data_IF_998256946532
#
_entry.id   IF_998256946532
#
_cell.length_a   1.000
_cell.length_b   1.000
_cell.length_c   1.000
_cell.angle_alpha   90.00
_cell.angle_beta   90.00
_cell.angle_gamma   90.00
#
_symmetry.space_group_name_H-M   'P 1'
#
loop_
_entity.id
_entity.type
_entity.pdbx_description
1 polymer ?
#
# COMPACT_ATOMS: atom_id res chain seq x y z
N UNK A 1 28.57 -24.78 -0.34
CA UNK A 1 28.87 -23.59 -0.71
C UNK A 1 29.17 -24.16 -2.98
N UNK A 2 29.71 -25.08 -3.01
CA UNK A 2 30.37 -25.76 -3.90
C UNK A 2 28.90 -25.87 -5.13
N UNK A 3 27.97 -26.69 -4.78
CA UNK A 3 26.49 -26.61 -5.27
C UNK A 3 26.01 -25.78 -5.73
N UNK A 4 26.24 -24.79 -5.20
CA UNK A 4 25.65 -23.18 -5.44
C UNK A 4 26.17 -22.51 -6.30
N UNK A 5 27.30 -22.78 -6.44
CA UNK A 5 28.83 -22.01 -7.41
C UNK A 5 28.42 -22.46 -8.89
N UNK A 6 28.41 -24.14 -8.53
CA UNK A 6 27.88 -24.65 -10.01
C UNK A 6 26.27 -24.40 -10.58
N UNK A 7 25.47 -24.23 -10.06
CA UNK A 7 24.27 -24.34 -10.29
C UNK A 7 24.20 -22.50 -10.71
N UNK A 8 25.09 -21.81 -9.60
CA UNK A 8 24.91 -20.39 -10.53
C UNK A 8 25.23 -19.86 -11.31
N UNK A 9 26.96 -20.99 -11.96
CA UNK A 9 26.92 -21.00 -13.75
C UNK A 9 26.44 -21.67 -14.68
N UNK A 10 25.50 -22.47 -14.25
CA UNK A 10 24.11 -23.31 -15.27
C UNK A 10 23.01 -22.23 -15.70
N UNK A 11 22.72 -21.94 -14.46
CA UNK A 11 21.13 -21.32 -14.24
C UNK A 11 20.77 -19.62 -14.05
N UNK A 12 21.89 -18.82 -14.39
CA UNK A 12 22.10 -17.61 -14.77
C UNK A 12 20.73 -16.71 -15.16
N UNK A 13 20.19 -17.60 -16.65
CA UNK A 13 18.99 -17.05 -16.72
C UNK A 13 17.79 -17.01 -16.13
N UNK A 14 17.55 -17.97 -15.30
CA UNK A 14 16.34 -18.80 -14.55
C UNK A 14 16.11 -17.81 -13.11
N UNK A 15 17.25 -17.50 -12.74
CA UNK A 15 17.48 -16.92 -11.37
C UNK A 15 17.27 -15.92 -11.31
N UNK A 16 17.95 -14.66 -12.60
CA UNK A 16 17.81 -13.74 -12.74
C UNK A 16 16.39 -12.67 -12.24
N UNK A 17 15.64 -12.85 -12.97
CA UNK A 17 14.48 -12.46 -12.78
C UNK A 17 14.16 -12.95 -11.40
N UNK A 18 13.87 -13.99 -10.64
CA UNK A 18 13.34 -14.37 -9.39
C UNK A 18 14.67 -12.87 -8.49
N UNK A 19 15.60 -13.62 -8.22
CA UNK A 19 16.94 -12.14 -7.77
C UNK A 19 16.46 -10.56 -7.58
N UNK A 20 16.25 -10.36 -8.99
CA UNK A 20 15.38 -9.17 -9.49
C UNK A 20 13.81 -9.16 -8.82
N UNK A 21 13.10 -9.94 -8.96
CA UNK A 21 12.00 -9.62 -8.39
C UNK A 21 12.33 -9.80 -6.62
N UNK A 22 13.20 -10.66 -5.75
CA UNK A 22 13.49 -10.47 -4.66
C UNK A 22 14.00 -9.02 -4.19
N UNK A 23 14.80 -8.46 -4.91
CA UNK A 23 15.67 -7.18 -4.61
C UNK A 23 14.45 -6.25 -4.67
N UNK A 24 13.79 -6.07 -5.68
CA UNK A 24 12.46 -5.27 -5.82
C UNK A 24 11.11 -5.58 -4.68
N UNK A 25 11.37 -6.09 -4.23
CA UNK A 25 10.28 -6.53 -2.95
C UNK A 25 10.97 -6.41 -1.78
N UNK A 26 12.50 -6.44 -1.40
CA UNK A 26 12.92 -5.98 -0.09
C UNK A 26 13.12 -3.88 -0.57
N UNK A 27 13.41 -3.88 -1.51
CA UNK A 27 13.16 -2.47 -1.92
C UNK A 27 12.12 -1.31 -1.46
N UNK A 28 10.81 -1.91 -2.24
CA UNK A 28 9.53 -1.33 -1.68
C UNK A 28 9.17 -1.92 -0.54
N UNK A 29 9.76 -2.62 0.32
CA UNK A 29 8.67 -3.37 1.54
C UNK A 29 9.78 -2.15 2.79
N UNK A 30 10.82 -1.74 2.44
CA UNK A 30 11.72 -0.80 3.02
C UNK A 30 11.22 0.58 2.87
N UNK A 31 11.03 0.71 1.78
CA UNK A 31 10.92 2.27 1.48
C UNK A 31 9.65 2.86 1.92
N UNK A 32 8.59 1.41 1.68
CA UNK A 32 6.79 1.72 2.15
C UNK A 32 6.93 1.78 4.04
N UNK A 33 7.60 0.60 4.18
CA UNK A 33 8.12 0.66 6.31
C UNK A 33 8.09 1.93 6.43
N UNK A 34 9.74 2.63 6.24
CA UNK A 34 9.76 3.71 6.34
C UNK A 34 9.00 4.93 5.95
N UNK A 35 8.32 4.73 4.89
CA UNK A 35 7.30 5.90 4.55
C UNK A 35 5.82 5.78 5.88
N UNK A 36 5.33 4.74 6.09
CA UNK A 36 4.26 4.40 6.71
C UNK A 36 4.90 4.40 8.51
N UNK A 37 5.93 4.65 8.97
CA UNK A 37 6.51 4.41 10.12
C UNK A 37 6.79 6.32 10.32
N UNK A 38 7.07 6.86 9.04
CA UNK A 38 7.40 8.31 8.92
C UNK A 38 6.09 8.72 9.09
N UNK A 39 5.10 8.49 8.74
CA UNK A 39 3.43 8.98 8.88
C UNK A 39 2.84 8.23 9.49
N UNK A 40 3.28 7.44 10.89
CA UNK A 40 2.80 7.41 11.86
C UNK A 40 2.20 8.84 12.57
N UNK A 41 0.83 8.82 12.29
CA UNK A 41 0.67 10.60 13.29
C UNK A 41 -0.62 9.76 13.65
N UNK A 42 -0.40 10.58 15.06
CA UNK A 42 -1.84 9.86 16.20
C UNK A 42 -3.33 10.48 15.93
N UNK A 43 -3.71 10.06 14.62
CA UNK A 43 -4.94 10.43 14.64
C UNK A 43 -5.83 10.08 15.33
N UNK A 44 -6.00 9.33 16.78
CA UNK A 44 -7.19 9.47 17.61
C UNK A 44 -6.57 10.82 18.52
N UNK A 45 -5.54 11.53 18.40
CA UNK A 45 -5.29 12.53 19.04
C UNK A 45 -5.81 13.61 18.40
N UNK A 46 -5.65 13.75 16.98
CA UNK A 46 -6.09 14.83 16.11
C UNK A 46 -6.97 14.87 16.23
N UNK A 47 -8.33 14.09 15.99
CA UNK A 47 -9.70 14.39 15.63
C UNK A 47 -10.91 14.80 16.79
N UNK A 48 -10.43 14.21 18.28
CA UNK A 48 -11.26 15.04 19.11
C UNK A 48 -10.64 16.91 19.32
N UNK A 49 -9.35 17.02 18.33
CA UNK A 49 -8.60 18.06 18.40
C UNK A 49 -9.54 19.02 17.35
N UNK A 50 -9.53 18.22 16.33
CA UNK A 50 -10.02 18.97 14.93
C UNK A 50 -11.87 19.33 15.45
N UNK A 51 -12.33 17.99 16.05
CA UNK A 51 -13.94 18.85 16.37
C UNK A 51 -13.83 19.62 17.23
N UNK A 52 -13.11 19.67 17.86
CA UNK A 52 -13.15 21.26 19.34
C UNK A 52 -13.04 22.34 18.39
N UNK A 53 -12.01 22.40 17.47
CA UNK A 53 -11.83 23.81 16.28
C UNK A 53 -13.15 23.92 15.32
N UNK A 54 -13.77 23.07 14.93
CA UNK A 54 -14.76 23.13 13.65
C UNK A 54 -15.96 23.51 15.12
N UNK A 55 -15.89 22.75 15.98
CA UNK A 55 -17.17 23.34 16.91
C UNK A 55 -17.36 24.84 17.35
N UNK A 56 -16.12 25.11 17.37
CA UNK A 56 -15.84 27.17 17.42
C UNK A 56 -16.29 27.91 16.58
N UNK A 57 -16.13 27.08 15.37
CA UNK A 57 -16.29 28.05 13.39
C UNK A 57 -14.89 28.54 13.69
N UNK A 58 -13.42 27.75 13.98
CA UNK A 58 -12.46 28.43 14.17
C UNK A 58 -11.72 27.46 12.57
N UNK A 59 -12.20 28.11 11.51
CA UNK A 59 -11.29 27.19 10.26
C UNK A 59 -10.00 27.47 10.13
N UNK A 60 -9.29 28.83 11.30
CA UNK A 60 -8.01 29.24 10.81
C UNK A 60 -7.18 27.94 11.77
N UNK A 61 -7.95 27.81 12.92
CA UNK A 61 -7.51 27.22 13.87
C UNK A 61 -7.26 25.65 13.23
N UNK A 62 -8.28 25.00 12.72
CA UNK A 62 -8.86 23.70 11.83
C UNK A 62 -7.25 23.23 11.10
N UNK A 63 -7.38 24.54 10.29
CA UNK A 63 -6.23 24.70 9.23
C UNK A 63 -4.83 24.65 9.90
N UNK A 64 -4.24 25.06 10.87
CA UNK A 64 -3.23 25.38 11.31
C UNK A 64 -2.71 23.76 11.67
N UNK A 65 -3.89 23.26 12.44
CA UNK A 65 -4.00 21.73 13.30
C UNK A 65 -3.73 21.03 11.97
N UNK A 66 -4.20 21.11 10.91
CA UNK A 66 -3.92 20.00 9.72
C UNK A 66 -2.53 19.83 9.59
N UNK A 67 -1.77 21.32 9.40
CA UNK A 67 -0.62 21.56 8.90
C UNK A 67 0.56 21.31 10.09
N UNK A 68 -0.07 20.88 11.17
CA UNK A 68 0.66 20.97 12.29
C UNK A 68 0.81 19.11 11.87
N UNK A 69 0.22 18.61 12.08
CA UNK A 69 -0.48 17.10 11.67
C UNK A 69 0.26 16.37 10.38
N UNK A 70 0.79 17.06 10.03
CA UNK A 70 1.37 17.00 8.43
C UNK A 70 0.61 16.01 7.87
N UNK A 71 1.91 14.89 6.97
CA UNK A 71 1.48 13.65 6.16
C UNK A 71 0.18 14.01 5.52
N UNK A 72 -0.33 12.57 4.80
CA UNK A 72 -1.77 12.74 4.18
C UNK A 72 -2.51 12.95 4.96
N UNK A 73 -2.59 12.53 6.26
CA UNK A 73 -3.75 13.30 6.99
C UNK A 73 -4.23 14.74 7.12
N UNK A 74 -3.03 15.12 7.05
CA UNK A 74 -2.80 16.52 7.20
C UNK A 74 -3.27 17.35 5.91
N UNK A 75 -2.81 17.05 4.66
CA UNK A 75 -2.90 17.37 3.39
C UNK A 75 -4.52 17.23 3.32
N UNK A 76 -5.30 16.18 3.45
CA UNK A 76 -6.40 16.35 3.13
C UNK A 76 -7.52 16.93 3.66
N UNK A 77 -7.28 17.17 5.02
CA UNK A 77 -7.73 17.46 6.54
C UNK A 77 -8.01 19.11 5.96
N UNK A 78 -6.34 19.81 5.64
CA UNK A 78 -5.92 20.93 5.10
C UNK A 78 -7.36 21.48 3.49
N UNK A 79 -7.02 20.49 2.81
CA UNK A 79 -7.42 20.40 1.39
C UNK A 79 -9.46 20.28 1.98
N UNK A 80 -9.63 19.67 2.74
CA UNK A 80 -11.10 19.77 3.52
C UNK A 80 -12.31 20.80 4.10
N UNK A 81 -10.68 21.58 4.76
CA UNK A 81 -10.88 22.89 5.32
C UNK A 81 -11.20 23.98 4.31
N UNK A 82 -9.92 24.05 3.32
CA UNK A 82 -10.50 24.78 2.03
C UNK A 82 -11.73 24.89 1.49
N UNK A 83 -12.13 23.52 1.19
CA UNK A 83 -13.09 23.20 0.00
C UNK A 83 -14.79 23.71 0.87
N UNK A 84 -14.71 23.24 2.17
CA UNK A 84 -15.74 23.70 2.78
C UNK A 84 -15.65 25.36 2.88
N UNK A 85 -14.44 26.28 3.15
CA UNK A 85 -14.37 27.58 2.98
C UNK A 85 -15.04 27.99 1.36
N UNK A 86 -14.83 27.48 0.36
CA UNK A 86 -15.08 27.70 -0.79
C UNK A 86 -16.67 27.15 -1.27
N UNK A 87 -17.32 26.11 -1.08
CA UNK A 87 -18.42 25.35 -1.20
C UNK A 87 -18.44 24.85 -0.01
N UNK A 88 -20.15 25.13 0.31
CA UNK A 88 -20.62 24.24 1.39
C UNK A 88 -21.23 23.41 0.78
N UNK A 89 -22.12 23.50 -0.47
CA UNK A 89 -23.00 23.15 -1.11
C UNK A 89 -22.32 22.34 -2.23
N UNK A 90 -21.95 20.93 -1.89
CA UNK A 90 -21.07 20.21 -2.55
C UNK A 90 -19.56 19.69 -2.25
N UNK A 91 -19.54 19.96 -1.09
CA UNK A 91 -18.90 19.46 0.04
C UNK A 91 -18.03 17.79 -0.21
N UNK A 92 -19.32 17.30 -0.38
CA UNK A 92 -19.43 15.80 -0.03
C UNK A 92 -18.27 15.40 -1.13
N UNK A 93 -18.74 15.64 -2.27
CA UNK A 93 -18.14 15.28 -3.43
C UNK A 93 -16.52 15.86 -3.62
N UNK A 94 -16.60 17.15 -3.64
CA UNK A 94 -15.39 17.31 -3.39
C UNK A 94 -13.73 17.03 -2.66
N UNK A 95 -14.66 16.56 -1.48
CA UNK A 95 -14.00 16.02 -0.16
C UNK A 95 -13.47 14.25 -0.78
N UNK A 96 -14.60 13.64 -0.92
CA UNK A 96 -14.25 12.28 -2.08
C UNK A 96 -12.98 12.60 -2.73
N UNK A 97 -13.41 13.42 -3.97
CA UNK A 97 -12.27 13.97 -5.28
C UNK A 97 -10.81 13.49 -4.29
N UNK A 98 -10.68 14.65 -2.83
CA UNK A 98 -9.59 15.03 -2.32
C UNK A 98 -8.70 13.30 -1.76
N UNK A 99 -10.32 12.76 -1.03
CA UNK A 99 -9.21 11.83 0.02
C UNK A 99 -8.90 10.42 -1.66
N UNK A 100 -10.21 10.08 -2.37
CA UNK A 100 -9.60 9.42 -3.41
C UNK A 100 -8.15 9.40 -3.67
N UNK A 101 -7.48 10.68 -4.39
CA UNK A 101 -6.23 11.61 -4.66
C UNK A 101 -5.63 10.80 -3.80
N UNK A 102 -5.59 10.83 -2.31
CA UNK A 102 -4.72 10.70 -1.17
C UNK A 102 -4.36 8.83 -1.15
N UNK A 103 -5.63 8.31 -1.14
CA UNK A 103 -5.70 6.97 -1.34
C UNK A 103 -5.08 6.28 -2.52
N UNK A 104 -5.09 7.17 -3.54
CA UNK A 104 -4.20 7.02 -4.62
C UNK A 104 -2.47 6.90 -4.77
N UNK A 105 -2.35 8.00 -3.90
CA UNK A 105 -0.73 8.38 -3.47
C UNK A 105 0.01 6.77 -2.27
N UNK A 106 -1.15 6.29 -1.36
CA UNK A 106 -0.92 5.85 -0.50
C UNK A 106 -0.59 4.35 -1.22
N UNK A 107 -1.64 4.09 -2.59
CA UNK A 107 -1.52 2.89 -3.08
C UNK A 107 -0.43 1.89 -3.97
N UNK A 108 0.23 3.77 -4.14
CA UNK A 108 1.32 3.56 -4.91
C UNK A 108 2.30 2.79 -4.64
N UNK A 109 2.90 1.95 -5.41
CA UNK A 109 3.98 1.08 -5.44
C UNK A 109 3.30 -0.65 -4.65
N UNK A 110 2.39 0.08 -4.32
CA UNK A 110 1.38 -1.59 -3.26
C UNK A 110 0.80 -2.44 -4.49
N UNK A 111 0.70 -2.41 -5.33
CA UNK A 111 0.25 -2.98 -6.81
C UNK A 111 1.52 -4.08 -7.28
N UNK A 112 2.56 -3.05 -7.45
CA UNK A 112 3.78 -4.30 -7.58
C UNK A 112 4.45 -5.15 -6.67
N UNK A 113 3.73 -5.06 -5.17
CA UNK A 113 3.84 -6.03 -4.49
C UNK A 113 2.89 -7.27 -4.24
N UNK A 114 1.14 -6.69 -4.64
CA UNK A 114 0.32 -8.04 -5.28
C UNK A 114 0.88 -8.60 -5.84
N UNK A 115 1.93 -8.25 -7.68
CA UNK A 115 2.12 -8.88 -8.59
C UNK A 115 3.25 -9.81 -8.57
N UNK A 116 4.44 -9.24 -7.71
CA UNK A 116 5.38 -10.05 -7.31
C UNK A 116 4.99 -11.40 -6.56
N UNK A 117 4.24 -10.79 -5.91
CA UNK A 117 3.51 -12.29 -5.31
C UNK A 117 2.80 -13.31 -5.49
N UNK A 118 2.00 -12.75 -6.51
CA UNK A 118 1.41 -13.42 -7.82
C UNK A 118 1.96 -14.20 -8.44
N UNK A 119 3.26 -13.80 -8.98
CA UNK A 119 3.88 -13.77 -10.05
C UNK A 119 5.39 -15.00 -9.64
N UNK A 120 5.40 -14.49 -8.70
CA UNK A 120 6.91 -15.61 -8.24
C UNK A 120 6.80 -17.09 -7.66
N UNK A 121 5.78 -17.41 -7.46
CA UNK A 121 5.75 -18.24 -6.97
C UNK A 121 5.82 -19.44 -9.25
N UNK A 122 5.03 -18.72 -9.85
CA UNK A 122 4.92 -19.16 -11.20
C UNK A 122 6.26 -18.94 -12.08
N UNK A 123 7.13 -18.69 -11.33
CA UNK A 123 8.61 -18.19 -11.80
C UNK A 123 9.18 -19.46 -11.19
N UNK A 124 9.50 -19.68 -10.09
CA UNK A 124 10.23 -20.51 -9.18
C UNK A 124 9.64 -22.01 -9.96
N UNK A 125 8.38 -22.57 -10.45
CA UNK A 125 7.84 -23.44 -11.45
C UNK A 125 8.30 -23.68 -13.05
N UNK A 126 8.50 -21.95 -12.95
CA UNK A 126 8.92 -22.04 -14.70
C UNK A 126 10.73 -22.49 -14.81
N UNK A 127 11.35 -22.01 -13.48
CA UNK A 127 12.70 -22.29 -13.26
C UNK A 127 12.55 -24.01 -13.01
N UNK A 128 12.01 -24.67 -12.36
CA UNK A 128 11.83 -26.03 -12.70
C UNK A 128 11.52 -26.95 -13.96
N UNK A 129 10.84 -26.27 -14.58
CA UNK A 129 10.42 -27.04 -16.00
C UNK A 129 12.24 -26.87 -16.68
N UNK A 130 12.71 -25.73 -16.64
CA UNK A 130 13.39 -25.31 -17.66
C UNK A 130 14.94 -26.36 -17.23
N UNK A 131 14.99 -26.63 -15.71
CA UNK A 131 16.16 -27.11 -15.23
C UNK A 131 16.00 -28.79 -15.71
N UNK A 132 14.74 -29.57 -15.63
CA UNK A 132 14.25 -30.55 -15.79
C UNK A 132 14.99 -30.92 -17.16
N UNK A 133 14.42 -30.11 -18.09
CA UNK A 133 14.79 -30.22 -19.36
C UNK A 133 16.30 -30.09 -19.57
N UNK A 134 17.36 -29.42 -19.43
CA UNK A 134 18.50 -29.57 -19.30
C UNK A 134 18.96 -30.67 -18.99
N UNK A 135 18.48 -30.99 -17.66
CA UNK A 135 18.76 -32.34 -16.86
C UNK A 135 18.68 -33.59 -17.63
N UNK A 136 17.33 -33.79 -18.62
CA UNK A 136 17.16 -34.79 -19.93
C UNK A 136 17.94 -34.41 -21.03
N UNK A 137 18.44 -33.20 -21.31
CA UNK A 137 19.01 -32.82 -22.87
C UNK A 137 20.69 -33.79 -21.87
N UNK A 138 20.97 -33.52 -20.95
CA UNK A 138 23.09 -33.88 -20.66
C UNK A 138 22.89 -35.37 -20.88
N UNK A 139 21.30 -36.07 -19.84
CA UNK A 139 20.81 -37.56 -19.87
C UNK A 139 21.37 -38.44 -21.18
N UNK A 140 20.57 -37.60 -22.37
CA UNK A 140 20.67 -37.82 -23.45
C UNK A 140 21.92 -37.81 -24.18
N UNK A 141 22.50 -36.74 -24.28
CA UNK A 141 24.36 -36.88 -24.58
C UNK A 141 25.59 -37.42 -24.07
N UNK A 142 24.96 -37.72 -22.81
CA UNK A 142 26.30 -38.35 -21.80
C UNK A 142 26.13 -39.88 -21.18
N UNK A 143 24.48 -40.12 -21.68
CA UNK A 143 24.33 -41.46 -21.20
C UNK A 143 24.52 -41.92 -19.66
N UNK A 144 24.45 -43.12 -19.44
CA UNK A 144 23.26 -43.20 -17.97
C UNK A 144 24.01 -43.10 -16.65
N UNK A 145 24.13 -41.48 -16.81
CA UNK A 145 24.89 -41.11 -15.31
C UNK A 145 23.70 -40.29 -14.01
N UNK A 146 23.10 -41.47 -13.34
CA UNK A 146 22.01 -41.61 -12.57
C UNK A 146 22.06 -40.45 -11.68
N UNK A 147 23.62 -40.28 -11.00
CA UNK A 147 24.25 -39.24 -9.83
C UNK A 147 23.72 -37.91 -10.68
N UNK A 148 23.99 -37.84 -11.94
CA UNK A 148 24.11 -36.06 -12.40
C UNK A 148 22.45 -35.85 -12.13
N UNK A 149 21.82 -36.26 -12.67
CA UNK A 149 20.09 -36.60 -13.10
C UNK A 149 19.68 -35.96 -11.45
N UNK A 150 20.11 -37.06 -10.80
CA UNK A 150 19.33 -37.06 -9.38
C UNK A 150 20.19 -35.48 -8.57
N UNK A 151 21.13 -34.90 -8.93
CA UNK A 151 21.39 -33.43 -8.75
C UNK A 151 21.28 -32.44 -9.36
N UNK A 152 20.69 -32.64 -10.89
CA UNK A 152 19.69 -31.76 -11.92
C UNK A 152 18.63 -31.15 -11.42
N UNK A 153 17.90 -33.16 -10.90
CA UNK A 153 16.16 -32.61 -10.02
C UNK A 153 16.39 -31.86 -9.10
N UNK A 154 17.22 -32.11 -8.00
CA UNK A 154 17.69 -31.43 -6.69
C UNK A 154 17.69 -29.79 -6.70
N UNK A 155 18.90 -29.38 -7.83
CA UNK A 155 18.67 -27.95 -8.15
C UNK A 155 17.18 -27.43 -8.79
N UNK A 156 16.76 -28.20 -9.68
CA UNK A 156 15.39 -27.61 -9.87
C UNK A 156 14.71 -27.10 -8.36
N UNK A 157 14.27 -28.27 -7.97
CA UNK A 157 13.42 -28.17 -6.67
C UNK A 157 13.93 -26.87 -5.66
N UNK A 158 15.37 -26.97 -5.61
CA UNK A 158 15.48 -25.51 -4.59
C UNK A 158 14.86 -24.06 -5.19
N UNK A 159 14.88 -24.47 -7.29
CA UNK A 159 14.39 -23.10 -7.87
C UNK A 159 12.99 -22.43 -7.07
N UNK A 160 12.08 -23.44 -7.01
CA UNK A 160 10.79 -23.55 -6.53
C UNK A 160 10.59 -22.84 -5.33
N UNK A 161 11.29 -23.02 -4.26
CA UNK A 161 11.55 -23.11 -2.69
C UNK A 161 11.88 -21.86 -2.52
N UNK A 162 12.92 -21.30 -3.33
CA UNK A 162 13.35 -19.38 -3.44
C UNK A 162 11.83 -18.64 -3.77
N UNK A 163 11.48 -19.31 -5.28
CA UNK A 163 10.12 -18.61 -6.16
C UNK A 163 9.34 -18.36 -4.96
N UNK A 164 8.98 -19.35 -4.12
CA UNK A 164 7.72 -19.61 -2.85
C UNK A 164 7.70 -18.78 -1.31
N UNK A 165 9.13 -19.15 -1.57
CA UNK A 165 10.11 -17.73 -0.29
C UNK A 165 9.82 -15.94 -1.00
N UNK A 166 10.52 -15.68 -1.91
CA UNK A 166 10.18 -14.46 -2.58
C UNK A 166 8.38 -14.29 -2.37
N UNK A 167 7.38 -15.06 -2.91
CA UNK A 167 6.21 -14.85 -2.93
C UNK A 167 5.46 -14.90 -1.58
N UNK A 168 5.87 -15.44 -0.63
CA UNK A 168 5.17 -15.41 0.52
C UNK A 168 5.65 -13.99 1.74
N UNK A 169 6.78 -13.39 1.54
CA UNK A 169 7.16 -12.07 1.71
C UNK A 169 6.47 -10.96 1.21
N UNK A 170 6.40 -11.50 -0.09
CA UNK A 170 5.40 -10.26 -0.98
C UNK A 170 4.25 -10.02 -0.30
N UNK A 171 3.16 -11.26 0.03
CA UNK A 171 2.21 -11.14 0.29
C UNK A 171 2.03 -10.90 1.74
N UNK A 172 2.85 -10.91 2.03
CA UNK A 172 2.59 -10.68 3.69
C UNK A 172 2.51 -9.36 4.00
N UNK A 173 3.73 -8.67 3.23
CA UNK A 173 4.06 -7.27 3.23
C UNK A 173 2.71 -6.59 2.43
N UNK A 174 2.30 -7.06 1.45
CA UNK A 174 1.19 -6.41 0.60
C UNK A 174 0.19 -6.39 1.71
N UNK A 175 -0.11 -7.02 2.29
CA UNK A 175 -1.58 -7.59 3.21
C UNK A 175 -1.30 -6.52 4.57
N UNK A 176 -0.14 -6.57 4.39
CA UNK A 176 -0.03 -5.65 6.05
C UNK A 176 -0.28 -4.36 5.66
N UNK A 177 0.89 -3.60 4.31
CA UNK A 177 0.40 -2.41 3.80
C UNK A 177 -1.15 -2.09 3.33
N UNK A 178 -1.54 -3.10 2.87
CA UNK A 178 -2.78 -2.91 2.43
C UNK A 178 -3.65 -2.52 3.73
N UNK A 179 -3.69 -2.99 4.51
CA UNK A 179 -4.25 -3.17 5.97
C UNK A 179 -3.67 -1.51 7.05
N UNK A 180 -2.82 -1.11 6.12
CA UNK A 180 -2.66 0.29 6.75
C UNK A 180 -3.08 1.54 5.60
N UNK A 181 -3.30 1.05 4.62
CA UNK A 181 -4.27 2.14 3.25
C UNK A 181 -5.76 2.06 3.97
N UNK A 182 -6.25 1.00 4.44
CA UNK A 182 -7.55 0.68 5.00
C UNK A 182 -8.22 1.81 5.67
N UNK A 183 -6.74 1.51 6.94
CA UNK A 183 -7.17 2.51 8.17
C UNK A 183 -6.92 3.91 7.83
N UNK A 184 -6.31 4.47 7.19
CA UNK A 184 -6.32 5.68 5.81
C UNK A 184 -7.66 6.45 5.79
N UNK A 185 -7.69 5.08 4.80
CA UNK A 185 -9.54 5.71 4.29
C UNK A 185 -10.40 5.93 5.37
N UNK A 186 -10.52 5.24 6.62
CA UNK A 186 -11.71 4.66 7.41
C UNK A 186 -11.50 6.23 8.07
N UNK A 187 -10.05 6.90 8.37
CA UNK A 187 -9.62 8.22 8.96
C UNK A 187 -10.10 9.40 7.93
N UNK A 188 -9.71 9.44 6.43
CA UNK A 188 -10.69 10.63 5.89
C UNK A 188 -12.30 10.02 6.22
N UNK A 189 -12.65 8.97 5.66
CA UNK A 189 -14.01 8.70 6.22
C UNK A 189 -15.29 9.56 7.31
N UNK A 190 -14.10 9.52 8.75
CA UNK A 190 -14.19 9.94 9.87
C UNK A 190 -14.61 11.11 9.78
N UNK A 191 -13.14 12.13 9.46
CA UNK A 191 -13.08 13.59 8.98
C UNK A 191 -14.05 14.32 7.81
N UNK A 192 -14.21 13.30 7.26
CA UNK A 192 -15.40 14.23 6.31
C UNK A 192 -17.18 13.75 7.07
N UNK A 193 -17.21 13.17 7.83
CA UNK A 193 -18.44 13.39 8.51
C UNK A 193 -18.44 14.27 9.62
N UNK A 194 -17.61 14.38 10.11
CA UNK A 194 -17.37 15.57 11.23
C UNK A 194 -17.32 16.66 10.00
N UNK A 195 -17.04 16.93 8.97
CA UNK A 195 -17.20 18.04 8.34
C UNK A 195 -18.42 18.23 7.60
N UNK A 196 -19.06 17.43 7.43
CA UNK A 196 -20.43 17.26 6.90
C UNK A 196 -21.86 17.53 8.56
N UNK A 197 -21.01 17.30 9.36
CA UNK A 197 -22.02 16.78 10.75
C UNK A 197 -21.93 18.44 11.05
N UNK A 198 -20.77 19.38 10.66
CA UNK A 198 -20.66 20.63 11.21
C UNK A 198 -21.36 21.77 9.87
N UNK A 199 -21.00 21.08 8.65
CA UNK A 199 -22.09 22.00 7.81
C UNK A 199 -23.64 22.08 8.14
N UNK A 200 -24.34 20.91 8.59
CA UNK A 200 -25.30 20.62 8.98
C UNK A 200 -26.03 21.35 9.88
N UNK A 201 -25.00 21.51 11.56
CA UNK A 201 -25.06 22.43 12.59
C UNK A 201 -25.75 23.89 11.85
N UNK A 202 -24.61 23.92 10.99
CA UNK A 202 -24.46 25.35 10.74
C UNK A 202 -25.87 25.93 10.26
N UNK A 203 -26.28 25.18 8.84
CA UNK A 203 -27.52 25.25 8.66
C UNK A 203 -28.72 25.15 9.41
N UNK A 204 -28.71 24.20 10.46
CA UNK A 204 -29.95 23.99 10.76
C UNK A 204 -30.09 25.23 11.97
N UNK A 205 -28.80 25.80 12.08
CA UNK A 205 -29.01 27.38 13.10
C UNK A 205 -28.98 28.69 12.58
N UNK A 206 -28.81 28.56 10.86
CA UNK A 206 -29.65 29.33 10.23
C UNK A 206 -31.04 29.48 10.12
N UNK A 207 -31.81 28.23 9.89
CA UNK A 207 -33.10 27.83 9.94
C UNK A 207 -33.33 28.63 11.27
N UNK A 208 -33.22 28.59 12.39
CA UNK A 208 -33.93 28.82 13.78
C UNK A 208 -33.66 30.09 13.81
N UNK A 209 -32.44 30.81 13.33
CA UNK A 209 -32.60 32.18 13.22
C UNK A 209 -33.53 32.73 12.43
N UNK A 210 -33.92 32.75 10.92
CA UNK A 210 -35.17 33.26 9.97
C UNK A 210 -36.31 32.94 10.77
N UNK A 211 -36.14 31.63 11.29
CA UNK A 211 -38.06 31.76 11.65
C UNK A 211 -38.17 32.46 12.96
N UNK A 212 -36.80 32.52 13.73
CA UNK A 212 -37.57 33.48 14.79
C UNK A 212 -37.20 35.37 14.33
N UNK A 213 -36.95 35.57 13.75
CA UNK A 213 -36.87 36.79 12.75
C UNK A 213 -38.32 37.32 11.95
N UNK A 214 -39.15 36.11 11.70
CA UNK A 214 -39.68 36.12 10.66
C UNK A 214 -41.48 36.22 11.32
N UNK A 215 -41.51 35.58 13.21
CA UNK A 215 -42.00 35.69 13.59
C UNK A 215 -42.98 36.99 14.83
N UNK A 216 -41.59 37.48 14.59
CA UNK A 216 -41.70 39.01 15.56
C UNK A 216 -42.09 39.97 14.52
#
# INVERSE_FOLDING_TARGET
MELLLHSIQLDWPVLLPILVCSILTLTVAIDRAAFYNANKRNVIEFIPKLQKELAKNNLMGAQNLAVQCGGIIGEVTEEGVRILSEQKKGFSRSFDIASALATRKLEHRLTILGTIGGVAPFLGLFGTVVRILYTFQDLASQGNQSAAVAMGIGSALIATAFGLGVAIVAVVCYNTFQSTVRRFEDDFQLIKLLFLSFVDSEEESGLKSQSSVALG
#
